data_IF_243995656260
#
_entry.id   IF_243995656260
#
_cell.length_a   1.000
_cell.length_b   1.000
_cell.length_c   1.000
_cell.angle_alpha   90.00
_cell.angle_beta   90.00
_cell.angle_gamma   90.00
#
_symmetry.space_group_name_H-M   'P 1'
#
loop_
_entity.id
_entity.type
_entity.pdbx_description
1 polymer ?
#
# COMPACT_ATOMS: atom_id res chain seq x y z
N UNK A 1 -18.48 -8.36 7.51
CA UNK A 1 -17.80 -8.78 6.07
C UNK A 1 -16.33 -8.10 7.09
N UNK A 2 -15.18 -9.22 6.92
CA UNK A 2 -14.47 -9.19 7.56
C UNK A 2 -13.13 -8.20 6.92
N UNK A 3 -12.46 -7.31 7.50
CA UNK A 3 -11.65 -6.14 7.05
C UNK A 3 -10.42 -6.80 7.50
N UNK A 4 -9.23 -7.26 6.59
CA UNK A 4 -8.11 -7.19 6.77
C UNK A 4 -7.48 -5.88 7.15
N UNK A 5 -6.47 -6.22 8.31
CA UNK A 5 -4.95 -5.47 8.46
C UNK A 5 -4.37 -5.66 7.68
N UNK A 6 -3.59 -4.21 7.06
CA UNK A 6 -2.81 -4.66 6.01
C UNK A 6 -1.00 -3.66 7.20
N UNK A 7 -0.09 -4.66 6.83
CA UNK A 7 1.35 -4.43 6.97
C UNK A 7 2.14 -4.07 5.14
N UNK A 8 2.52 -3.00 5.64
CA UNK A 8 3.03 -2.13 4.33
C UNK A 8 4.43 -2.08 4.60
N UNK A 9 5.49 -2.76 4.17
CA UNK A 9 6.35 -2.50 3.85
C UNK A 9 7.43 -1.78 3.12
N UNK A 10 7.63 -0.73 3.29
CA UNK A 10 8.11 0.39 2.86
C UNK A 10 9.96 0.16 2.51
N UNK A 11 10.33 0.63 1.17
CA UNK A 11 11.79 0.70 1.41
C UNK A 11 11.99 1.69 0.17
N UNK A 12 13.30 1.80 0.10
CA UNK A 12 13.56 2.38 -0.94
C UNK A 12 14.87 2.20 -1.27
N UNK A 13 15.30 1.85 -2.84
CA UNK A 13 15.90 1.20 -3.21
C UNK A 13 16.81 1.72 -4.74
N UNK A 14 18.49 0.94 -4.62
CA UNK A 14 18.56 1.88 -5.92
C UNK A 14 18.25 1.34 -7.97
N UNK A 15 17.56 2.13 -8.15
CA UNK A 15 17.26 2.29 -9.75
C UNK A 15 17.92 1.75 -10.56
N UNK A 16 17.69 0.19 -10.77
CA UNK A 16 18.45 -0.60 -11.90
C UNK A 16 18.00 -1.48 -12.10
N UNK A 17 18.50 -2.23 -13.11
CA UNK A 17 17.55 -3.53 -13.77
C UNK A 17 18.37 -4.44 -12.51
N UNK A 18 19.50 -4.65 -12.06
CA UNK A 18 19.56 -5.32 -11.18
C UNK A 18 18.58 -5.53 -9.69
N UNK A 19 18.37 -4.36 -9.50
CA UNK A 19 17.16 -4.55 -8.60
C UNK A 19 15.64 -4.75 -8.98
N UNK A 20 15.87 -4.91 -10.32
CA UNK A 20 14.30 -5.60 -10.96
C UNK A 20 14.06 -7.26 -11.16
N UNK A 21 15.73 -7.65 -11.25
CA UNK A 21 15.78 -9.23 -11.31
C UNK A 21 15.45 -9.95 -10.04
N UNK A 22 15.90 -8.66 -9.03
CA UNK A 22 15.94 -9.19 -7.49
C UNK A 22 14.32 -9.39 -7.36
N UNK A 23 13.68 -8.47 -7.49
CA UNK A 23 12.63 -8.52 -7.54
C UNK A 23 11.43 -9.58 -8.25
N UNK A 24 11.81 -10.11 -9.05
CA UNK A 24 11.43 -11.28 -9.98
C UNK A 24 11.78 -12.41 -9.18
N UNK A 25 13.23 -12.57 -8.36
CA UNK A 25 13.66 -13.52 -8.45
C UNK A 25 13.61 -13.87 -6.85
N UNK A 26 13.20 -12.90 -5.92
CA UNK A 26 13.45 -12.92 -4.67
C UNK A 26 12.25 -12.78 -3.83
N UNK A 27 11.45 -11.73 -4.52
CA UNK A 27 9.89 -11.49 -4.21
C UNK A 27 8.99 -12.63 -4.17
N UNK A 28 8.64 -13.68 -5.03
CA UNK A 28 8.07 -14.76 -5.15
C UNK A 28 8.27 -15.50 -3.71
N UNK A 29 9.90 -15.91 -3.64
CA UNK A 29 10.10 -16.63 -2.82
C UNK A 29 9.31 -16.11 -0.81
N UNK A 30 9.64 -14.34 -0.72
CA UNK A 30 9.16 -14.22 0.42
C UNK A 30 7.76 -14.42 0.58
N UNK A 31 6.73 -13.87 -0.46
CA UNK A 31 5.28 -14.20 -0.69
C UNK A 31 4.96 -15.64 -0.28
N UNK A 32 5.69 -16.66 -1.20
CA UNK A 32 5.67 -18.29 -0.76
C UNK A 32 5.94 -18.22 0.78
N UNK A 33 6.94 -17.87 2.01
CA UNK A 33 7.21 -18.20 2.98
C UNK A 33 5.92 -17.24 3.97
N UNK A 34 6.02 -16.07 3.60
CA UNK A 34 4.48 -15.55 4.39
C UNK A 34 3.20 -16.11 4.22
N UNK A 35 2.97 -17.08 3.22
CA UNK A 35 1.64 -17.98 3.08
C UNK A 35 2.01 -18.99 3.94
N UNK A 36 2.83 -19.26 4.49
CA UNK A 36 2.72 -20.55 5.50
C UNK A 36 1.65 -20.40 6.49
N UNK A 37 1.81 -18.72 6.87
CA UNK A 37 0.83 -18.62 8.27
C UNK A 37 -0.77 -18.33 7.78
N UNK A 38 -1.62 -19.12 8.63
CA UNK A 38 -3.28 -19.61 7.89
C UNK A 38 -4.13 -18.11 8.23
N UNK A 39 -3.07 -17.20 8.88
CA UNK A 39 -3.43 -15.45 8.72
C UNK A 39 -3.53 -14.49 8.03
N UNK A 40 -2.94 -15.02 6.85
CA UNK A 40 -2.32 -14.57 5.88
C UNK A 40 -3.41 -14.54 4.89
N UNK A 41 -3.95 -13.26 3.80
CA UNK A 41 -4.67 -13.39 3.12
C UNK A 41 -4.61 -13.18 1.59
N UNK A 42 -3.66 -12.56 1.84
CA UNK A 42 -3.19 -12.36 0.20
C UNK A 42 -1.92 -10.89 0.10
N UNK A 43 -1.40 -10.19 -1.11
CA UNK A 43 -0.72 -9.07 -1.02
C UNK A 43 -0.92 -8.43 -2.13
N UNK A 44 -0.40 -7.42 -2.33
CA UNK A 44 -0.32 -6.17 -3.35
C UNK A 44 0.92 -5.23 -3.23
N UNK A 45 1.62 -5.89 -4.36
CA UNK A 45 2.76 -5.26 -4.39
C UNK A 45 3.36 -4.22 -5.37
N UNK A 46 4.26 -3.14 -4.98
CA UNK A 46 3.73 -1.73 -6.00
C UNK A 46 5.56 -1.38 -5.74
N UNK A 47 5.44 -0.68 -6.93
CA UNK A 47 6.92 -0.09 -7.31
C UNK A 47 6.29 1.82 -7.60
N UNK A 48 6.98 2.76 -7.26
CA UNK A 48 6.95 3.77 -7.57
C UNK A 48 7.30 4.06 -8.86
N UNK A 49 5.90 5.19 -9.47
CA UNK A 49 6.29 5.19 -10.59
C UNK A 49 6.42 6.86 -11.12
N UNK A 50 6.15 7.32 -9.81
CA UNK A 50 5.92 8.94 -10.24
C UNK A 50 5.27 10.09 -8.70
N UNK A 51 5.23 10.75 -8.75
CA UNK A 51 4.75 11.68 -7.89
C UNK A 51 3.97 12.79 -8.36
N UNK A 52 2.78 12.93 -8.20
CA UNK A 52 1.41 13.96 -8.52
C UNK A 52 1.91 15.56 -8.59
N UNK A 53 2.35 16.35 -9.53
CA UNK A 53 2.94 17.66 -9.41
C UNK A 53 2.68 18.70 -8.68
N UNK A 54 0.14 18.17 -8.70
CA UNK A 54 -0.30 19.27 -8.18
C UNK A 54 -0.18 20.99 -8.94
N UNK A 55 -0.23 20.71 -10.10
CA UNK A 55 -0.26 22.16 -11.21
C UNK A 55 1.65 22.80 -11.29
N UNK A 56 2.05 22.01 -10.20
CA UNK A 56 3.44 22.71 -10.50
C UNK A 56 3.84 23.10 -8.63
N UNK A 57 3.35 22.83 -7.48
CA UNK A 57 3.40 22.87 -6.06
C UNK A 57 4.80 21.89 -6.17
N UNK A 58 5.05 20.61 -6.62
CA UNK A 58 5.63 20.17 -6.96
C UNK A 58 6.79 20.18 -8.16
N UNK A 59 7.14 21.26 -8.52
CA UNK A 59 7.51 21.36 -10.05
C UNK A 59 8.60 20.38 -10.37
N UNK A 60 9.01 19.86 -9.67
CA UNK A 60 10.49 19.16 -10.21
C UNK A 60 9.89 17.31 -10.04
N UNK A 61 8.62 17.27 -9.99
CA UNK A 61 8.02 16.02 -9.83
C UNK A 61 7.01 15.55 -11.21
N UNK A 62 7.04 14.81 -11.44
CA UNK A 62 6.12 14.12 -12.75
C UNK A 62 5.42 12.82 -12.82
N UNK A 63 3.82 12.96 -13.09
CA UNK A 63 2.99 11.80 -13.19
C UNK A 63 4.11 10.11 -13.05
N UNK A 64 5.02 10.49 -14.30
CA UNK A 64 5.51 9.79 -14.62
C UNK A 64 7.08 9.46 -14.78
N UNK A 65 8.03 8.94 -13.48
CA UNK A 65 9.38 9.48 -13.23
C UNK A 65 10.24 7.99 -13.13
N UNK A 66 9.60 6.93 -13.76
CA UNK A 66 10.15 5.56 -13.61
C UNK A 66 10.96 5.42 -13.88
N UNK A 67 11.50 6.00 -14.89
CA UNK A 67 13.40 5.73 -15.52
C UNK A 67 14.13 6.42 -15.03
N UNK A 68 13.45 7.97 -13.81
CA UNK A 68 14.36 8.64 -13.24
C UNK A 68 14.43 8.87 -11.91
N UNK A 69 13.43 8.40 -11.37
CA UNK A 69 13.75 8.29 -10.12
C UNK A 69 14.44 7.14 -9.42
N UNK A 70 15.23 8.01 -8.76
CA UNK A 70 16.53 7.32 -8.03
C UNK A 70 16.69 7.99 -6.41
N UNK A 71 16.48 7.17 -5.25
CA UNK A 71 16.20 5.58 -5.28
C UNK A 71 14.68 5.90 -5.24
N UNK A 72 14.26 4.87 -6.39
CA UNK A 72 12.54 4.25 -6.30
C UNK A 72 11.84 3.65 -4.95
N UNK A 73 10.53 3.94 -4.92
CA UNK A 73 9.75 3.44 -3.62
C UNK A 73 9.51 2.12 -3.83
N UNK A 74 9.28 1.08 -2.81
CA UNK A 74 8.89 -0.67 -3.14
C UNK A 74 7.94 -0.17 -1.84
N UNK A 75 6.32 -0.72 -1.98
CA UNK A 75 5.47 -0.35 -1.18
C UNK A 75 4.81 -1.94 -1.13
N UNK A 76 5.15 -2.84 -0.34
CA UNK A 76 4.70 -3.92 -0.27
C UNK A 76 3.58 -3.95 0.84
N UNK A 77 2.50 -4.65 0.47
CA UNK A 77 0.97 -4.68 0.77
C UNK A 77 0.93 -6.41 1.43
N UNK A 78 0.79 -6.87 2.62
CA UNK A 78 0.67 -7.59 2.82
C UNK A 78 -0.90 -7.89 3.81
N UNK A 79 -1.78 -8.61 3.47
CA UNK A 79 -3.33 -8.50 3.89
C UNK A 79 -3.11 -10.21 4.95
N UNK A 80 -4.09 -9.39 6.29
CA UNK A 80 -4.50 -10.02 7.26
C UNK A 80 -5.14 -10.35 7.97
N UNK A 81 -6.02 -11.71 8.16
CA UNK A 81 -7.33 -11.78 9.24
C UNK A 81 -6.68 -10.40 10.65
N UNK A 82 -5.33 -10.71 11.47
CA UNK A 82 -5.38 -9.88 12.95
C UNK A 82 -4.01 -9.33 12.48
N UNK A 83 -3.86 -8.04 13.17
CA UNK A 83 -2.09 -7.79 13.06
C UNK A 83 -1.31 -8.34 13.11
N UNK A 84 -2.00 -9.01 14.27
CA UNK A 84 -0.92 -9.94 15.47
C UNK A 84 -0.27 -11.14 14.11
N UNK A 85 -0.99 -12.00 13.69
CA UNK A 85 -0.86 -12.24 12.49
C UNK A 85 0.78 -12.13 11.42
N UNK A 86 0.66 -11.36 11.32
CA UNK A 86 1.96 -10.69 10.88
C UNK A 86 2.80 -10.94 11.36
N UNK A 87 2.80 -10.19 12.41
CA UNK A 87 3.73 -10.66 13.48
C UNK A 87 4.50 -11.74 14.17
N UNK A 88 3.27 -12.93 14.27
CA UNK A 88 3.52 -14.08 14.47
C UNK A 88 4.92 -14.79 12.85
N UNK A 89 3.75 -14.54 11.56
CA UNK A 89 4.57 -14.94 10.98
C UNK A 89 6.18 -14.77 10.57
N UNK A 90 6.36 -12.95 10.55
CA UNK A 90 7.73 -12.59 10.89
C UNK A 90 8.42 -13.89 12.11
N UNK A 91 8.27 -14.13 13.16
CA UNK A 91 8.37 -14.48 14.55
C UNK A 91 8.99 -16.50 13.69
N UNK A 92 8.11 -16.84 13.72
CA UNK A 92 7.73 -18.19 13.17
C UNK A 92 8.93 -18.47 11.99
N UNK A 93 8.52 -17.62 11.03
CA UNK A 93 9.36 -17.88 9.79
C UNK A 93 10.94 -17.10 9.08
N UNK A 94 11.26 -16.16 10.91
CA UNK A 94 12.48 -15.54 10.47
C UNK A 94 13.85 -15.27 9.58
N UNK A 95 14.26 -17.23 10.13
CA UNK A 95 15.27 -17.17 9.49
C UNK A 95 15.51 -17.34 8.07
N UNK A 96 14.20 -17.94 7.17
CA UNK A 96 13.63 -17.77 5.68
C UNK A 96 13.44 -16.26 5.67
N UNK A 97 13.21 -15.60 6.01
CA UNK A 97 12.54 -14.11 5.42
C UNK A 97 13.22 -13.31 5.85
N UNK A 98 14.39 -13.08 6.34
CA UNK A 98 15.71 -12.83 6.88
C UNK A 98 16.77 -12.82 5.59
N UNK A 99 16.95 -14.46 5.56
CA UNK A 99 17.92 -14.41 5.19
C UNK A 99 17.08 -14.22 3.18
N UNK A 100 16.13 -14.32 2.99
CA UNK A 100 15.79 -13.59 1.27
C UNK A 100 15.64 -12.18 1.38
N UNK A 101 15.09 -11.40 2.45
CA UNK A 101 15.38 -10.19 2.57
C UNK A 101 17.28 -9.59 2.63
N UNK A 102 17.78 -10.18 3.41
CA UNK A 102 19.21 -9.89 2.72
C UNK A 102 19.83 -9.85 1.72
N UNK A 103 19.07 -10.76 0.51
CA UNK A 103 19.82 -10.50 -0.49
C UNK A 103 19.30 -9.48 -1.39
N UNK A 104 18.68 -8.41 -0.63
CA UNK A 104 18.43 -7.06 -1.41
C UNK A 104 18.92 -6.07 -0.58
N UNK A 105 20.03 -6.22 0.07
CA UNK A 105 21.02 -5.50 0.89
C UNK A 105 21.86 -4.55 -0.17
N UNK A 106 22.71 -4.76 -1.13
CA UNK A 106 23.26 -4.39 -1.88
C UNK A 106 22.07 -2.90 -2.65
N UNK A 107 21.03 -3.29 -2.37
CA UNK A 107 19.94 -2.17 -3.96
C UNK A 107 19.36 -1.42 -2.50
N UNK A 108 19.01 -1.52 -1.04
CA UNK A 108 19.32 -0.40 -0.41
C UNK A 108 19.23 0.31 -0.05
N UNK A 109 18.53 1.87 0.19
CA UNK A 109 19.07 3.07 0.48
C UNK A 109 18.15 3.25 1.54
N UNK A 110 17.55 2.96 1.75
CA UNK A 110 15.78 3.30 3.16
C UNK A 110 15.45 1.97 3.54
N UNK A 111 15.34 2.02 4.67
CA UNK A 111 14.14 0.89 4.85
C UNK A 111 14.88 -0.80 5.07
N UNK A 112 14.06 -1.54 5.46
CA UNK A 112 12.44 -1.50 5.66
C UNK A 112 12.41 -0.64 6.65
N UNK A 113 10.77 -0.34 6.57
CA UNK A 113 9.89 0.11 7.78
C UNK A 113 8.44 -0.12 7.20
N UNK A 114 7.51 -1.47 8.13
CA UNK A 114 6.45 -1.59 8.23
C UNK A 114 5.58 -1.37 8.75
N UNK A 115 4.86 -0.08 8.78
CA UNK A 115 3.66 0.37 9.33
C UNK A 115 2.57 -0.59 9.10
N UNK A 116 1.47 -0.48 9.84
CA UNK A 116 0.87 -1.74 10.17
C UNK A 116 -0.27 -0.43 10.28
N UNK A 117 -1.30 -1.04 9.46
CA UNK A 117 -2.64 0.02 9.34
C UNK A 117 -3.64 -0.74 9.04
N UNK A 118 -5.10 -0.59 9.87
CA UNK A 118 -6.52 -0.80 10.00
C UNK A 118 -6.97 -0.32 8.39
N UNK A 119 -8.01 -0.70 7.61
CA UNK A 119 -8.85 0.10 7.24
C UNK A 119 -10.08 0.52 7.28
N UNK A 120 -10.32 2.09 7.76
CA UNK A 120 -11.63 2.41 8.00
C UNK A 120 -12.54 2.85 7.49
N UNK A 121 -12.23 2.70 5.78
CA UNK A 121 -13.37 2.71 5.24
C UNK A 121 -13.01 2.41 3.35
N UNK A 122 -13.57 1.56 2.68
CA UNK A 122 -13.14 0.71 1.15
C UNK A 122 -14.37 0.68 0.46
N UNK A 123 -13.87 1.07 -0.88
CA UNK A 123 -14.89 0.02 -1.87
C UNK A 123 -13.94 -0.12 -3.59
N UNK A 124 -13.37 -1.31 -2.92
CA UNK A 124 -12.73 -1.67 -3.96
C UNK A 124 -13.37 -2.83 -4.99
N UNK A 125 -13.21 -3.22 -6.07
CA UNK A 125 -13.86 -4.22 -6.38
C UNK A 125 -12.99 -5.23 -6.46
N UNK A 126 -13.24 -6.31 -6.62
CA UNK A 126 -12.35 -8.05 -7.36
C UNK A 126 -11.62 -7.45 -8.58
N UNK A 127 -10.38 -7.70 -8.24
CA UNK A 127 -9.36 -7.73 -9.83
C UNK A 127 -10.26 -8.88 -10.95
N UNK A 128 -10.14 -8.17 -12.06
CA UNK A 128 -10.74 -9.53 -13.27
C UNK A 128 -9.64 -9.10 -14.42
N UNK A 129 -9.70 -10.18 -15.23
CA UNK A 129 -8.97 -10.09 -16.70
C UNK A 129 -9.93 -9.71 -17.81
N UNK A 130 -9.38 -9.11 -18.54
CA UNK A 130 -10.68 -8.51 -19.85
C UNK A 130 -10.90 -9.69 -20.17
N UNK A 131 -10.64 -11.01 -20.07
CA UNK A 131 -10.80 -12.19 -20.28
C UNK A 131 -12.22 -13.29 -19.27
N UNK A 132 -12.25 -12.24 -18.06
CA UNK A 132 -13.47 -12.59 -17.43
C UNK A 132 -14.57 -11.54 -17.28
N UNK A 133 -14.43 -10.04 -17.93
CA UNK A 133 -15.77 -9.53 -18.37
C UNK A 133 -17.41 -10.12 -18.82
N UNK A 134 -16.67 -10.79 -20.01
CA UNK A 134 -18.17 -11.45 -20.30
C UNK A 134 -19.11 -12.06 -19.49
N UNK A 135 -17.90 -12.84 -18.46
CA UNK A 135 -18.50 -13.76 -17.28
C UNK A 135 -19.57 -12.76 -16.47
N UNK A 136 -18.38 -12.10 -15.71
CA UNK A 136 -18.79 -10.94 -14.52
C UNK A 136 -20.11 -10.26 -15.26
N UNK A 137 -20.01 -9.34 -16.77
CA UNK A 137 -21.34 -9.01 -16.84
C UNK A 137 -22.55 -9.72 -17.12
N UNK A 138 -22.55 -11.39 -17.74
CA UNK A 138 -23.61 -12.05 -17.20
C UNK A 138 -23.81 -12.22 -15.71
N UNK A 139 -23.22 -12.32 -14.88
CA UNK A 139 -23.68 -12.21 -13.68
C UNK A 139 -24.05 -11.71 -12.67
N UNK A 140 -23.44 -10.34 -13.19
CA UNK A 140 -24.66 -9.14 -13.22
C UNK A 140 -25.66 -8.89 -13.23
N UNK A 141 -25.93 -9.22 -14.52
CA UNK A 141 -27.24 -9.02 -15.24
C UNK A 141 -28.21 -10.16 -15.02
N UNK A 142 -27.39 -11.34 -14.29
CA UNK A 142 -28.48 -12.37 -14.03
C UNK A 142 -28.92 -12.01 -12.66
N UNK A 143 -28.28 -11.30 -11.68
CA UNK A 143 -28.79 -10.50 -10.38
C UNK A 143 -29.23 -9.36 -10.41
N UNK A 144 -29.97 -8.75 -11.27
CA UNK A 144 -29.83 -6.95 -11.27
C UNK A 144 -29.18 -6.38 -10.95
N UNK A 145 -27.54 -6.54 -10.31
CA UNK A 145 -26.75 -5.53 -10.04
C UNK A 145 -25.85 -5.23 -11.08
N UNK A 146 -25.86 -3.45 -10.72
CA UNK A 146 -24.50 -2.97 -11.70
C UNK A 146 -22.79 -4.07 -11.53
N UNK A 147 -22.78 -3.84 -12.83
CA UNK A 147 -21.22 -4.21 -12.94
C UNK A 147 -20.33 -3.89 -12.21
N UNK A 148 -19.41 -3.96 -11.34
CA UNK A 148 -18.43 -3.50 -11.05
C UNK A 148 -17.21 -2.68 -11.66
N UNK A 149 -16.21 -1.70 -11.70
CA UNK A 149 -15.35 -1.15 -12.05
C UNK A 149 -14.31 -2.79 -12.77
N UNK A 150 -14.26 -2.33 -13.87
CA UNK A 150 -12.93 -3.65 -14.89
C UNK A 150 -11.04 -3.10 -13.80
N UNK A 151 -11.31 -3.69 -13.03
CA UNK A 151 -9.95 -3.59 -12.38
C UNK A 151 -8.66 -4.75 -12.39
N UNK A 152 -7.99 -4.02 -13.46
CA UNK A 152 -7.05 -5.34 -14.19
C UNK A 152 -6.51 -5.41 -13.14
N UNK A 153 -5.42 -6.79 -13.41
CA UNK A 153 -4.46 -6.78 -12.52
C UNK A 153 -3.16 -6.51 -13.03
N UNK A 154 -1.88 -7.09 -12.10
CA UNK A 154 -0.07 -7.44 -12.56
C UNK A 154 -0.30 -6.29 -13.27
N UNK A 155 -0.11 -4.88 -12.61
CA UNK A 155 0.26 -3.82 -13.57
C UNK A 155 -0.09 -3.48 -14.54
N UNK A 156 -1.09 -4.15 -14.81
CA UNK A 156 -2.60 -2.78 -15.37
C UNK A 156 -3.45 -1.67 -15.01
N UNK A 157 -3.23 -1.59 -14.13
CA UNK A 157 -3.51 0.02 -13.34
C UNK A 157 -2.72 0.92 -12.92
N UNK A 158 -3.44 2.03 -12.31
CA UNK A 158 -2.67 2.66 -11.21
C UNK A 158 -2.75 2.93 -10.02
N UNK A 159 -1.84 3.22 -9.40
CA UNK A 159 -2.33 3.34 -7.72
C UNK A 159 -1.78 4.64 -7.32
N UNK A 160 -2.71 5.76 -6.94
CA UNK A 160 -2.13 7.23 -6.63
C UNK A 160 -2.81 6.99 -4.91
N UNK A 161 -1.42 6.76 -4.18
CA UNK A 161 -1.11 6.65 -2.67
C UNK A 161 -1.12 8.16 -2.07
N UNK A 162 -2.10 8.47 -1.48
CA UNK A 162 -2.32 10.28 -0.80
C UNK A 162 -1.85 10.02 0.83
N UNK A 163 -1.03 10.60 1.21
CA UNK A 163 -0.38 10.35 2.56
C UNK A 163 -0.75 12.26 3.23
N UNK A 164 -1.58 11.42 4.11
CA UNK A 164 -2.31 12.77 5.39
C UNK A 164 -1.79 12.71 7.02
N UNK A 165 -1.57 13.82 7.14
CA UNK A 165 -1.60 13.63 8.77
C UNK A 165 -2.47 14.65 9.69
N UNK A 166 -3.46 14.04 10.49
CA UNK A 166 -4.81 14.79 10.69
C UNK A 166 -4.30 15.84 11.65
N UNK A 167 -4.88 17.14 12.19
CA UNK A 167 -4.95 17.60 13.19
C UNK A 167 -5.17 16.53 14.25
N UNK A 168 -5.15 16.43 15.64
CA UNK A 168 -5.66 15.62 17.11
C UNK A 168 -6.95 16.13 17.29
N UNK A 169 -7.76 15.45 17.38
CA UNK A 169 -9.11 15.65 17.34
C UNK A 169 -9.64 15.88 16.01
N UNK A 170 -9.34 15.91 14.92
CA UNK A 170 -10.21 15.77 14.45
C UNK A 170 -9.82 14.88 12.94
N UNK A 171 -9.85 13.28 13.50
CA UNK A 171 -9.62 12.42 12.64
C UNK A 171 -11.03 11.80 12.34
N UNK A 172 -12.51 11.87 13.31
CA UNK A 172 -13.35 11.08 12.57
C UNK A 172 -13.95 12.42 11.46
N UNK A 173 -13.64 13.58 11.34
CA UNK A 173 -14.44 14.50 10.23
C UNK A 173 -13.65 14.31 9.07
N UNK A 174 -11.56 14.25 9.47
CA UNK A 174 -11.59 13.94 8.30
C UNK A 174 -12.14 12.30 7.91
N UNK A 175 -11.76 11.34 8.78
CA UNK A 175 -12.44 10.08 7.72
C UNK A 175 -13.58 10.42 7.12
N UNK A 176 -14.75 10.89 7.75
CA UNK A 176 -16.14 11.32 6.98
C UNK A 176 -15.49 12.02 5.74
N UNK A 177 -15.22 13.35 5.59
CA UNK A 177 -14.86 13.97 4.64
C UNK A 177 -14.28 13.43 3.57
N UNK A 178 -13.68 12.40 3.95
CA UNK A 178 -12.37 11.70 2.46
C UNK A 178 -13.59 10.52 2.26
N UNK A 179 -14.50 10.26 2.82
CA UNK A 179 -15.15 8.76 2.45
C UNK A 179 -16.58 9.54 1.85
N UNK A 180 -16.41 10.96 1.92
CA UNK A 180 -17.58 11.57 1.12
C UNK A 180 -16.85 11.79 -0.63
N UNK A 181 -15.71 12.46 -0.22
CA UNK A 181 -14.57 12.39 -1.75
C UNK A 181 -14.47 11.32 -2.89
N UNK A 182 -14.44 10.27 -2.27
CA UNK A 182 -14.01 9.20 -2.52
C UNK A 182 -15.55 8.25 -2.95
N UNK A 183 -17.14 8.58 -2.52
CA UNK A 183 -18.05 8.10 -3.44
C UNK A 183 -18.30 9.19 -4.19
N UNK A 184 -17.64 10.25 -4.15
CA UNK A 184 -17.50 11.12 -5.50
C UNK A 184 -16.89 10.92 -6.61
N UNK A 185 -16.05 10.28 -6.16
CA UNK A 185 -15.25 9.44 -7.18
C UNK A 185 -15.55 8.33 -7.86
N UNK A 186 -16.67 7.49 -7.50
CA UNK A 186 -17.27 6.03 -8.24
C UNK A 186 -18.07 6.93 -9.88
N UNK A 187 -18.15 8.41 -9.93
CA UNK A 187 -18.57 8.67 -10.87
C UNK A 187 -17.62 9.29 -11.86
N UNK A 188 -16.57 8.96 -11.60
CA UNK A 188 -14.97 9.48 -12.93
C UNK A 188 -14.25 8.51 -13.67
N UNK A 189 -14.67 9.12 -14.46
CA UNK A 189 -13.90 7.60 -15.72
C UNK A 189 -12.81 7.71 -15.00
N UNK A 190 -12.44 6.41 -15.28
CA UNK A 190 -11.20 5.71 -15.17
C UNK A 190 -10.97 5.52 -13.43
N UNK A 191 -11.84 5.58 -12.54
CA UNK A 191 -12.04 5.09 -11.07
C UNK A 191 -12.19 3.72 -10.84
N UNK A 192 -11.36 3.38 -10.18
CA UNK A 192 -11.18 1.46 -9.78
C UNK A 192 -11.49 1.46 -8.42
N UNK A 193 -11.60 2.33 -7.37
CA UNK A 193 -11.94 2.20 -6.15
C UNK A 193 -11.31 2.94 -5.42
N UNK A 194 -11.04 2.40 -3.86
CA UNK A 194 -10.21 3.27 -2.72
C UNK A 194 -10.62 2.18 -1.38
N UNK A 195 -8.90 2.98 -0.79
CA UNK A 195 -9.30 2.25 0.67
C UNK A 195 -8.55 3.33 1.45
N UNK A 196 -9.33 3.87 2.74
CA UNK A 196 -8.96 4.94 4.23
C UNK A 196 -8.19 3.96 4.77
N UNK A 197 -6.83 3.66 5.10
CA UNK A 197 -5.63 3.25 6.10
C UNK A 197 -5.65 4.17 6.86
N UNK A 198 -5.57 3.64 7.82
CA UNK A 198 -5.55 4.49 9.61
C UNK A 198 -4.15 3.28 9.99
N UNK A 199 -2.74 4.26 10.27
CA UNK A 199 -1.89 3.33 11.21
C UNK A 199 -2.44 3.69 12.45
N UNK A 200 -2.15 2.09 12.57
CA UNK A 200 -2.34 2.00 14.02
C UNK A 200 -1.11 1.34 14.87
N UNK A 201 0.30 1.37 13.90
CA UNK A 201 1.57 1.00 14.90
C UNK A 201 2.63 0.70 13.72
N UNK A 202 4.04 -0.02 13.80
CA UNK A 202 4.93 -0.65 13.14
C UNK A 202 5.44 -1.90 13.43
N UNK A 203 5.28 -2.84 12.31
CA UNK A 203 6.32 -4.04 13.17
C UNK A 203 7.67 -3.63 13.17
N UNK A 204 8.49 -4.21 14.28
CA UNK A 204 9.56 -3.78 14.75
C UNK A 204 10.47 -5.18 14.38
N UNK A 205 9.99 -6.57 13.93
CA UNK A 205 10.87 -7.52 13.28
C UNK A 205 10.42 -7.10 12.28
N UNK A 206 9.40 -6.93 11.05
CA UNK A 206 9.16 -6.65 9.75
C UNK A 206 10.30 -5.40 9.44
N UNK A 207 10.87 -4.29 10.36
CA UNK A 207 11.26 -3.26 10.27
C UNK A 207 12.79 -3.04 10.33
N UNK A 208 13.54 -4.61 10.66
CA UNK A 208 14.38 -5.08 11.17
C UNK A 208 15.12 -4.09 12.72
N UNK A 209 14.12 -3.60 13.39
CA UNK A 209 14.08 -2.71 14.66
C UNK A 209 14.27 -3.77 15.38
N UNK A 210 15.73 -4.73 15.87
CA UNK A 210 15.69 -5.61 17.31
C UNK A 210 16.37 -4.89 17.92
N UNK A 211 16.36 -5.80 18.97
CA UNK A 211 16.77 -4.89 20.17
C UNK A 211 18.46 -5.07 19.57
N UNK A 212 19.51 -4.13 20.88
CA UNK A 212 20.72 -3.95 20.78
C UNK A 212 21.60 -5.43 19.75
N UNK A 213 21.73 -6.48 20.64
CA UNK A 213 22.06 -7.96 20.43
C UNK A 213 22.18 -8.14 18.85
N UNK A 214 20.31 -8.04 18.80
CA UNK A 214 20.10 -8.51 17.36
C UNK A 214 20.42 -7.39 16.20
N UNK A 215 20.72 -6.10 16.22
CA UNK A 215 20.95 -5.40 15.46
C UNK A 215 22.46 -5.54 15.26
N UNK A 216 23.09 -6.17 16.43
CA UNK A 216 24.79 -6.45 16.19
C UNK A 216 24.55 -7.34 15.23
N UNK A 217 24.31 -8.61 15.48
CA UNK A 217 24.41 -9.91 14.73
C UNK A 217 23.84 -9.39 13.30
N UNK A 218 22.77 -8.56 13.56
CA UNK A 218 22.21 -8.29 11.76
C UNK A 218 23.13 -7.30 10.84
N UNK A 219 23.76 -6.40 11.37
CA UNK A 219 24.74 -5.70 10.82
C UNK A 219 26.23 -6.35 10.52
N UNK A 220 26.22 -7.97 11.06
CA UNK A 220 27.73 -8.76 10.87
C UNK A 220 27.39 -10.14 10.22
N UNK A 221 26.02 -9.71 8.99
CA UNK A 221 26.12 -10.86 8.32
C UNK A 221 26.08 -10.37 7.10
N UNK A 222 25.80 -11.06 6.11
CA UNK A 222 25.07 -10.71 4.88
C UNK A 222 23.46 -11.76 4.43
N UNK A 223 23.35 -12.50 5.06
CA UNK A 223 22.32 -12.94 5.39
C UNK A 223 22.49 -14.61 5.23
N UNK A 224 23.68 -15.12 5.26
CA UNK A 224 23.64 -16.46 5.66
C UNK A 224 23.33 -17.03 7.25
N UNK A 225 23.81 -16.13 8.03
CA UNK A 225 23.56 -16.13 9.47
C UNK A 225 22.38 -15.34 10.14
N UNK A 226 21.10 -15.39 9.73
CA UNK A 226 20.38 -14.86 10.74
C UNK A 226 20.81 -14.79 12.24
N UNK A 227 19.96 -13.37 12.70
CA UNK A 227 20.25 -13.14 14.34
C UNK A 227 19.55 -14.11 15.06
N UNK A 228 20.20 -14.63 15.66
CA UNK A 228 19.75 -15.84 16.74
C UNK A 228 18.87 -15.31 17.86
N UNK A 229 18.82 -13.83 18.27
CA UNK A 229 18.02 -12.98 18.86
C UNK A 229 17.05 -12.08 17.74
N UNK A 230 16.17 -12.40 17.58
CA UNK A 230 14.84 -11.64 16.45
C UNK A 230 13.98 -10.94 16.96
N UNK A 231 14.14 -10.86 19.01
CA UNK A 231 13.44 -9.94 19.20
C UNK A 231 12.92 -8.47 18.69
N UNK A 232 12.07 -7.83 18.78
CA UNK A 232 12.05 -6.33 18.39
C UNK A 232 12.14 -5.40 19.61
N UNK A 233 12.91 -4.07 19.13
CA UNK A 233 12.60 -3.42 20.76
C UNK A 233 11.41 -2.45 20.78
N UNK A 234 10.71 -2.34 20.16
CA UNK A 234 9.17 -2.30 20.47
C UNK A 234 8.11 -2.88 20.12
N UNK A 235 6.89 -3.10 20.56
CA UNK A 235 5.18 -3.42 20.46
C UNK A 235 4.64 -2.84 19.00
N UNK A 236 4.41 -3.96 18.26
CA UNK A 236 3.29 -2.98 17.32
C UNK A 236 2.71 -1.41 17.67
N UNK A 237 1.86 -1.80 18.33
CA UNK A 237 0.99 -0.27 18.95
C UNK A 237 1.62 0.48 19.32
N UNK A 238 2.89 0.65 20.37
CA UNK A 238 3.66 2.04 20.61
C UNK A 238 4.58 2.62 19.45
N UNK A 239 4.31 1.89 17.90
CA UNK A 239 4.78 2.37 16.88
C UNK A 239 3.74 4.03 16.18
N UNK A 240 2.29 3.55 17.17
CA UNK A 240 1.59 4.26 16.64
C UNK A 240 1.82 5.61 16.66
N UNK A 241 1.25 6.55 15.39
CA UNK A 241 1.87 8.13 15.38
C UNK A 241 0.41 9.07 15.85
N UNK A 242 0.82 9.89 16.45
CA UNK A 242 0.25 10.72 17.23
C UNK A 242 1.37 11.98 16.77
N UNK A 243 0.32 13.14 15.79
CA UNK A 243 -0.86 13.21 15.11
C UNK A 243 -0.97 11.72 14.31
N UNK A 244 -2.65 11.70 14.04
CA UNK A 244 -2.97 10.14 12.93
C UNK A 244 -2.50 10.84 12.00
N UNK A 245 -1.70 9.21 11.29
CA UNK A 245 -1.55 9.45 9.97
C UNK A 245 -2.34 8.34 9.20
N UNK A 246 -3.16 8.77 7.66
CA UNK A 246 -3.32 8.02 6.76
C UNK A 246 -2.86 8.05 6.06
N UNK A 247 -2.86 6.65 4.86
CA UNK A 247 -2.84 6.57 3.61
C UNK A 247 -4.24 6.55 3.25
N UNK A 248 -4.92 7.15 1.58
CA UNK A 248 -5.82 7.17 1.29
C UNK A 248 -5.36 6.39 -0.38
N UNK A 249 -5.60 5.11 -0.24
CA UNK A 249 -5.39 4.34 -1.62
C UNK A 249 -6.35 4.36 -2.54
N UNK A 250 -5.98 5.21 -3.97
CA UNK A 250 -7.38 5.29 -5.16
C UNK A 250 -6.48 4.50 -6.11
N UNK A 251 -7.47 3.81 -6.62
CA UNK A 251 -6.89 2.84 -7.82
C UNK A 251 -7.86 3.56 -9.55
N UNK A 252 -6.87 4.04 -10.24
CA UNK A 252 -7.36 4.57 -11.25
C UNK A 252 -6.72 3.41 -12.57
N UNK A 253 -7.42 3.24 -13.76
CA UNK A 253 -7.43 2.86 -14.88
C UNK A 253 -6.19 3.03 -15.53
N UNK A 254 -5.90 4.10 -15.72
CA UNK A 254 -4.50 4.62 -16.33
C UNK A 254 -3.92 5.83 -15.67
N UNK A 255 -2.94 6.37 -15.93
CA UNK A 255 -1.93 7.62 -15.42
C UNK A 255 -2.89 9.25 -15.95
N UNK A 256 -3.77 9.15 -16.95
CA UNK A 256 -4.72 10.05 -17.70
C UNK A 256 -6.15 10.29 -16.60
N UNK A 257 -6.47 9.32 -16.57
CA UNK A 257 -7.51 8.63 -15.41
C UNK A 257 -7.23 9.43 -14.28
N UNK A 258 -6.27 8.92 -13.71
CA UNK A 258 -5.75 9.58 -12.15
C UNK A 258 -5.38 11.05 -12.26
N UNK A 259 -4.61 11.21 -13.26
CA UNK A 259 -4.69 13.21 -13.15
C UNK A 259 -5.76 13.94 -13.26
N UNK A 260 -6.27 13.47 -14.01
CA UNK A 260 -7.73 14.38 -14.16
C UNK A 260 -9.12 14.29 -13.21
N UNK A 261 -8.78 12.99 -12.49
CA UNK A 261 -9.71 12.03 -11.89
C UNK A 261 -9.53 12.85 -10.44
N UNK A 262 -8.43 13.25 -9.88
CA UNK A 262 -7.88 13.51 -8.77
C UNK A 262 -7.64 15.10 -9.11
N UNK A 263 -7.37 15.78 -9.85
CA UNK A 263 -7.32 17.40 -10.10
C UNK A 263 -9.09 17.88 -10.02
N UNK A 264 -10.24 16.86 -10.14
CA UNK A 264 -11.43 17.26 -9.91
C UNK A 264 -11.82 17.99 -8.54
N UNK A 265 -10.86 17.49 -7.36
CA UNK A 265 -10.80 18.30 -6.01
C UNK A 265 -10.62 19.71 -6.33
N UNK A 266 -9.72 20.18 -7.53
CA UNK A 266 -9.17 21.87 -7.20
C UNK A 266 -9.92 22.29 -8.52
N UNK A 267 -10.78 21.70 -9.30
CA UNK A 267 -11.10 21.93 -10.70
C UNK A 267 -12.94 22.25 -10.63
N UNK A 268 -13.65 21.04 -9.86
CA UNK A 268 -15.18 21.33 -10.28
C UNK A 268 -15.62 21.32 -8.85
N UNK A 269 -16.67 22.32 -8.80
CA UNK A 269 -16.90 23.26 -7.42
C UNK A 269 -17.61 22.24 -6.66
N UNK A 270 -18.65 21.33 -7.16
CA UNK A 270 -19.03 20.45 -5.45
C UNK A 270 -17.98 19.61 -5.27
N UNK A 271 -17.09 18.96 -6.16
CA UNK A 271 -15.81 18.14 -5.76
C UNK A 271 -15.07 18.86 -4.45
N UNK A 272 -14.54 19.77 -5.26
CA UNK A 272 -14.00 20.62 -4.09
C UNK A 272 -14.73 21.36 -2.79
N UNK A 273 -15.60 21.53 -2.51
CA UNK A 273 -16.59 22.02 -1.68
C UNK A 273 -16.20 20.76 -0.47
N UNK A 274 -16.81 19.07 -1.06
CA UNK A 274 -16.23 18.65 -0.21
C UNK A 274 -14.92 18.05 0.17
N UNK A 275 -13.99 18.15 -0.77
CA UNK A 275 -12.51 17.93 -0.01
C UNK A 275 -12.34 19.23 0.83
N UNK A 276 -12.40 20.79 0.37
CA UNK A 276 -12.05 21.52 1.58
C UNK A 276 -12.27 21.37 2.94
N UNK A 277 -13.35 20.30 3.04
CA UNK A 277 -13.32 19.64 4.61
C UNK A 277 -12.27 18.74 4.84
N UNK A 278 -11.87 18.14 4.00
CA UNK A 278 -10.98 17.16 4.44
C UNK A 278 -9.96 17.91 4.77
N UNK A 279 -8.99 19.18 3.72
CA UNK A 279 -8.09 19.87 3.85
C UNK A 279 -8.15 20.49 5.16
N UNK A 280 -9.08 21.24 5.73
CA UNK A 280 -8.95 21.69 7.07
C UNK A 280 -8.87 20.62 8.36
N UNK A 281 -8.72 19.57 8.03
CA UNK A 281 -8.44 19.07 8.92
C UNK A 281 -7.05 18.46 9.07
N UNK A 282 -6.65 18.92 7.85
CA UNK A 282 -4.56 18.25 7.78
C UNK A 282 -3.96 19.15 8.22
N UNK A 283 -2.88 18.38 9.17
CA UNK A 283 -1.80 19.25 9.95
C UNK A 283 -0.84 18.84 8.70
N UNK A 284 -0.56 17.36 7.87
CA UNK A 284 0.46 17.67 6.94
C UNK A 284 -0.41 16.79 5.61
N UNK A 285 0.36 17.25 4.55
CA UNK A 285 -0.59 16.23 3.41
C UNK A 285 -1.68 17.54 2.55
N UNK A 286 -2.27 16.67 1.17
CA UNK A 286 -1.90 15.37 0.63
C UNK A 286 -0.47 15.72 -0.28
N UNK A 287 -0.32 14.16 0.13
CA UNK A 287 1.03 14.35 -0.77
C UNK A 287 0.80 13.03 -1.50
N UNK A 288 0.66 13.22 -2.64
CA UNK A 288 0.35 12.35 -3.45
C UNK A 288 1.42 11.47 -4.79
N UNK A 289 1.99 10.07 -4.14
CA UNK A 289 2.74 9.31 -4.71
C UNK A 289 2.10 8.24 -5.91
N UNK A 290 2.38 8.23 -6.98
CA UNK A 290 1.71 6.97 -8.18
C UNK A 290 2.65 5.97 -8.15
N UNK A 291 2.03 4.77 -8.45
CA UNK A 291 2.61 3.29 -8.36
C UNK A 291 2.11 2.04 -8.67
N UNK A 292 2.36 1.36 -9.54
CA UNK A 292 2.34 0.10 -10.61
C UNK A 292 2.28 -1.05 -9.41
N UNK A 293 0.59 -1.59 -9.14
CA UNK A 293 0.96 -2.66 -9.01
C UNK A 293 1.12 -3.90 -9.50
N UNK A 294 2.70 -3.80 -9.54
CA UNK A 294 2.84 -5.26 -10.25
C UNK A 294 2.89 -6.92 -10.09
N UNK A 295 3.17 -6.91 -8.58
CA UNK A 295 3.26 -8.55 -8.14
C UNK A 295 1.36 -8.53 -7.29
N UNK A 296 0.84 -9.56 -7.16
CA UNK A 296 -0.28 -9.35 -6.30
C UNK A 296 -1.69 -11.00 -6.43
N UNK A 297 -1.22 -11.30 -5.14
CA UNK A 297 -2.77 -12.08 -5.20
C UNK A 297 -3.98 -11.84 -5.27
N UNK A 298 -4.33 -11.19 -5.77
CA UNK A 298 -5.63 -10.59 -6.08
C UNK A 298 -6.82 -11.50 -4.90
N UNK A 299 -6.31 -12.71 -4.29
CA UNK A 299 -7.40 -13.32 -3.52
C UNK A 299 -7.62 -12.65 -2.15
N UNK A 300 -6.93 -11.43 -1.94
CA UNK A 300 -7.34 -10.38 -0.69
C UNK A 300 -8.79 -9.73 -1.09
N UNK A 301 -9.00 -9.60 -2.00
CA UNK A 301 -10.19 -9.38 -2.10
C UNK A 301 -11.30 -9.74 -2.66
N UNK A 302 -11.34 -11.28 -2.75
CA UNK A 302 -12.53 -12.48 -2.30
C UNK A 302 -12.28 -12.30 -0.69
N UNK A 303 -11.58 -11.94 -0.12
CA UNK A 303 -11.72 -11.61 1.78
C UNK A 303 -12.24 -10.75 1.81
N UNK A 304 -12.13 -9.49 1.34
CA UNK A 304 -12.94 -8.11 1.94
C UNK A 304 -14.05 -8.43 1.17
N UNK A 305 -14.59 -9.18 0.23
CA UNK A 305 -16.09 -9.20 0.22
C UNK A 305 -16.69 -10.43 0.79
N UNK A 306 -16.23 -11.39 1.54
CA UNK A 306 -16.99 -12.04 2.69
C UNK A 306 -17.90 -12.21 3.61
#
# INVERSE_FOLDING_TARGET
MPTPYIALNKARVYNAESSYEKFTTVGPKVCMVTANHEGFVGFQNHVQIGVFPMGGRYGGAKMDMHETLNPIGLAQYTMWKHWEDHDAMHYDNFDAIFRLCSQCLDMVVEGPWEPIYEIVAHDLPENVAMTDVPASLGAAWATGQPMPAVSLPYGQRIIAASEHTTVPGREQEFEQAIVDVMTAFKRVPGFLGYMVLKQIGASAIGSLQLVPDGIHQALQTRGDYPPRIKDGNFQTPQAHQTPQEYLVHMEWADMNSAMMGISRVVINHQMRRIHDRVLATLLKGPYVTLWNPLMEDTSWREYLHS
#
